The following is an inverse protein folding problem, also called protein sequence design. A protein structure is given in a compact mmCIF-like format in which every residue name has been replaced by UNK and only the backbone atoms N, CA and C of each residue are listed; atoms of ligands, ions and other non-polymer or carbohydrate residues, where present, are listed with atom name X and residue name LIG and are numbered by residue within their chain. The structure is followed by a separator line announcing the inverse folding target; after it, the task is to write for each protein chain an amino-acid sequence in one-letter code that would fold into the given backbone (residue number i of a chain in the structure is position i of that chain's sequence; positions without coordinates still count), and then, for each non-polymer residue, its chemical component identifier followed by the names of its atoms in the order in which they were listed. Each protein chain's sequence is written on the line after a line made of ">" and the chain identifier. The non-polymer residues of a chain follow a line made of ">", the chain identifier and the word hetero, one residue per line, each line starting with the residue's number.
data_IF_800168610948
#
_entry.id   IF_800168610948
#
_cell.length_a   1.000
_cell.length_b   1.000
_cell.length_c   1.000
_cell.angle_alpha   90.00
_cell.angle_beta   90.00
_cell.angle_gamma   90.00
#
_symmetry.space_group_name_H-M   'P 1'
#
loop_
_entity.id
_entity.type
_entity.pdbx_description
1 polymer ?
#
# COMPACT_ATOMS: atom_id res chain seq x y z
N UNK A 1 -22.36 -11.89 32.86
CA UNK A 1 -22.31 -11.60 31.63
C UNK A 1 -22.04 -10.39 30.96
N UNK A 2 -22.20 -9.42 31.94
CA UNK A 2 -21.78 -8.01 31.11
C UNK A 2 -20.06 -7.43 31.03
N UNK A 3 -19.93 -7.50 31.48
CA UNK A 3 -18.26 -7.49 31.79
C UNK A 3 -17.29 -8.24 30.89
N UNK A 4 -18.10 -9.74 30.96
CA UNK A 4 -17.18 -10.15 29.53
C UNK A 4 -17.28 -9.57 28.31
N UNK A 5 -18.67 -8.83 27.71
CA UNK A 5 -18.88 -8.55 26.90
C UNK A 5 -18.15 -7.29 26.18
N UNK A 6 -18.26 -6.23 27.36
CA UNK A 6 -17.14 -4.70 27.17
C UNK A 6 -15.75 -5.32 27.68
N UNK A 7 -15.20 -6.33 27.58
CA UNK A 7 -14.00 -6.84 27.84
C UNK A 7 -13.26 -7.24 26.24
N UNK A 8 -14.22 -7.98 25.81
CA UNK A 8 -14.67 -8.21 23.86
C UNK A 8 -14.35 -7.32 23.25
N UNK A 9 -15.44 -6.27 23.27
CA UNK A 9 -15.48 -5.01 22.59
C UNK A 9 -14.11 -4.48 22.47
N UNK A 10 -13.60 -3.91 24.04
CA UNK A 10 -12.23 -3.44 23.71
C UNK A 10 -11.49 -4.29 23.31
N UNK A 11 -11.05 -5.59 23.06
CA UNK A 11 -10.15 -6.08 22.65
C UNK A 11 -10.16 -6.39 21.27
N UNK A 12 -11.26 -6.68 20.55
CA UNK A 12 -11.89 -6.35 19.34
C UNK A 12 -11.33 -4.92 18.45
N UNK A 13 -11.61 -3.79 19.20
CA UNK A 13 -11.36 -3.00 18.88
C UNK A 13 -9.94 -2.09 18.75
N UNK A 14 -9.16 -2.71 20.06
CA UNK A 14 -7.80 -2.61 19.99
C UNK A 14 -6.84 -3.55 18.69
N UNK A 15 -7.60 -4.71 18.45
CA UNK A 15 -7.34 -5.34 17.21
C UNK A 15 -7.20 -4.74 16.20
N UNK A 16 -9.07 -3.89 15.71
CA UNK A 16 -8.89 -2.99 14.68
C UNK A 16 -7.63 -2.03 14.50
N UNK A 17 -7.53 -1.20 15.58
CA UNK A 17 -6.87 -0.33 15.44
C UNK A 17 -4.92 -1.17 15.01
N UNK A 18 -4.64 -2.30 15.40
CA UNK A 18 -3.22 -2.85 15.54
C UNK A 18 -3.54 -2.86 13.94
N UNK A 19 -4.53 -3.92 13.46
CA UNK A 19 -4.67 -4.38 11.85
C UNK A 19 -4.44 -3.11 11.13
N UNK A 20 -5.21 -1.97 11.46
CA UNK A 20 -5.56 -0.64 10.22
C UNK A 20 -4.09 0.05 10.38
N UNK A 21 -3.02 0.19 11.59
CA UNK A 21 -2.28 0.70 11.76
C UNK A 21 -0.98 -0.33 10.61
N UNK A 22 -0.87 -1.67 10.89
CA UNK A 22 -0.13 -1.94 10.46
C UNK A 22 -0.42 -2.61 8.63
N UNK A 23 -1.70 -2.71 8.35
CA UNK A 23 -1.91 -2.54 7.19
C UNK A 23 -1.52 -1.27 6.10
N UNK A 24 -1.69 -0.11 6.98
CA UNK A 24 -1.26 1.12 6.57
C UNK A 24 0.18 1.61 6.34
N UNK A 25 1.28 0.94 7.06
CA UNK A 25 2.46 1.21 6.64
C UNK A 25 2.86 0.00 5.94
N UNK A 26 1.92 -0.83 5.20
CA UNK A 26 2.61 -1.91 4.26
C UNK A 26 1.30 -0.92 2.69
N UNK A 27 0.47 -0.57 2.89
CA UNK A 27 0.14 0.13 2.05
C UNK A 27 1.02 1.57 1.22
N UNK A 28 1.46 2.12 2.32
CA UNK A 28 2.44 2.94 2.17
C UNK A 28 3.51 2.76 1.34
N UNK A 29 4.31 1.65 2.42
CA UNK A 29 5.52 0.93 0.83
C UNK A 29 4.73 0.44 -0.36
N UNK A 30 3.73 -0.32 -0.54
CA UNK A 30 3.74 -0.69 -2.19
C UNK A 30 3.03 0.35 -2.83
N UNK A 31 2.10 1.90 -2.02
CA UNK A 31 2.21 2.46 -2.86
C UNK A 31 3.14 3.85 -3.11
N UNK A 32 4.03 3.59 -2.51
CA UNK A 32 5.44 4.26 -2.67
C UNK A 32 5.76 4.00 -3.79
N UNK A 33 6.02 2.26 -3.55
CA UNK A 33 6.81 1.45 -5.02
C UNK A 33 5.92 1.76 -6.42
N UNK A 34 4.54 1.73 -6.39
CA UNK A 34 3.99 1.72 -7.20
C UNK A 34 4.30 2.79 -7.79
N UNK A 35 3.47 3.98 -6.84
CA UNK A 35 4.09 5.67 -7.57
C UNK A 35 5.79 5.44 -8.31
N UNK A 36 6.73 5.20 -7.56
CA UNK A 36 8.09 5.37 -8.30
C UNK A 36 7.94 4.84 -9.28
N UNK A 37 7.24 3.30 -9.54
CA UNK A 37 7.29 2.56 -10.63
C UNK A 37 6.94 3.34 -11.72
N UNK A 38 5.70 3.97 -11.23
CA UNK A 38 4.89 4.46 -12.43
C UNK A 38 5.71 5.87 -13.34
N UNK A 39 6.49 6.75 -12.13
CA UNK A 39 7.30 7.76 -12.41
C UNK A 39 7.80 7.42 -13.30
N UNK A 40 8.76 6.31 -13.21
CA UNK A 40 10.31 5.55 -13.85
C UNK A 40 10.01 5.57 -15.30
N UNK A 41 11.23 6.19 -16.15
CA UNK A 41 11.25 6.50 -17.38
C UNK A 41 11.41 4.72 -17.84
N UNK A 42 11.71 3.79 -16.98
CA UNK A 42 11.64 2.18 -17.35
C UNK A 42 9.77 1.84 -17.87
N UNK A 43 10.22 0.99 -19.33
CA UNK A 43 8.91 0.76 -19.50
C UNK A 43 8.46 -0.18 -18.69
N UNK A 44 9.35 -0.93 -18.68
CA UNK A 44 8.75 -2.29 -17.90
C UNK A 44 8.22 -2.05 -16.14
N UNK A 45 8.90 -0.92 -15.45
CA UNK A 45 8.58 -0.62 -14.25
C UNK A 45 7.37 -0.04 -14.27
N UNK A 46 7.36 1.02 -14.82
CA UNK A 46 5.86 1.96 -14.99
C UNK A 46 4.76 1.00 -15.99
N UNK A 47 4.82 0.03 -17.15
CA UNK A 47 3.95 -1.30 -16.98
C UNK A 47 3.44 -1.82 -15.76
N UNK A 48 4.58 -2.34 -14.93
CA UNK A 48 4.57 -3.36 -13.72
C UNK A 48 3.42 -2.45 -12.40
N UNK A 49 4.09 -1.14 -12.81
CA UNK A 49 3.03 -0.17 -12.07
C UNK A 49 1.76 -0.27 -11.86
N UNK A 50 1.51 0.27 -13.29
CA UNK A 50 0.07 0.67 -13.82
C UNK A 50 -0.84 -0.69 -13.79
N UNK A 51 -0.38 -1.68 -14.46
CA UNK A 51 -1.08 -3.28 -14.30
C UNK A 51 -1.35 -3.57 -12.60
N UNK A 52 -0.41 -3.36 -11.46
CA UNK A 52 -0.90 -3.56 -10.42
C UNK A 52 -2.01 -2.81 -10.12
N UNK A 53 -1.27 -1.48 -10.17
CA UNK A 53 -3.14 -0.34 -9.32
C UNK A 53 -3.89 -0.95 -10.49
N UNK A 54 -4.38 -1.00 -12.11
CA UNK A 54 -5.30 -1.00 -12.15
C UNK A 54 -6.14 -2.45 -12.17
N UNK A 55 -5.06 -3.43 -11.85
CA UNK A 55 -5.99 -4.74 -11.75
C UNK A 55 -6.10 -4.55 -10.27
N UNK A 56 -5.64 -4.23 -9.23
CA UNK A 56 -6.05 -4.73 -8.07
C UNK A 56 -7.46 -3.45 -7.88
N UNK A 57 -7.56 -2.28 -8.47
CA UNK A 57 -8.56 -1.18 -8.05
C UNK A 57 -9.57 -1.73 -8.93
N UNK A 58 -9.62 -2.45 -10.55
CA UNK A 58 -10.49 -2.96 -10.81
C UNK A 58 -11.20 -4.19 -10.36
N UNK A 59 -10.86 -4.96 -9.40
CA UNK A 59 -11.94 -5.37 -8.82
C UNK A 59 -12.29 -5.23 -7.20
N UNK A 60 -13.59 -5.72 -6.98
CA UNK A 60 -14.21 -5.29 -5.74
C UNK A 60 -13.09 -5.73 -4.99
N UNK A 61 -12.86 -4.94 -3.91
CA UNK A 61 -12.27 -4.94 -2.38
C UNK A 61 -12.52 -6.62 -2.01
N UNK A 62 -13.77 -6.86 -1.68
CA UNK A 62 -14.01 -7.87 -1.08
C UNK A 62 -13.38 -9.53 -2.05
N UNK A 63 -13.87 -9.31 -3.46
CA UNK A 63 -13.14 -10.91 -4.06
C UNK A 63 -11.64 -10.72 -4.16
N UNK A 64 -10.95 -9.49 -3.83
CA UNK A 64 -9.39 -9.33 -3.75
C UNK A 64 -9.07 -10.07 -2.59
N UNK A 65 -9.65 -9.45 -1.58
CA UNK A 65 -9.51 -10.07 -0.17
C UNK A 65 -9.56 -11.69 -0.23
N UNK A 66 -10.80 -12.35 -1.04
CA UNK A 66 -10.69 -13.63 -0.71
C UNK A 66 -9.87 -14.31 -2.06
N UNK A 67 -9.15 -13.69 -3.31
CA UNK A 67 -8.12 -14.08 -3.73
C UNK A 67 -6.78 -13.93 -3.26
N UNK A 68 -6.72 -12.95 -2.37
CA UNK A 68 -5.42 -12.93 -1.92
C UNK A 68 -5.08 -13.93 -0.90
N UNK A 69 -6.22 -14.15 -0.04
CA UNK A 69 -6.01 -14.76 1.14
C UNK A 69 -6.40 -16.29 0.92
N UNK A 70 -7.22 -16.68 -0.09
CA UNK A 70 -7.12 -18.24 -0.44
C UNK A 70 -6.23 -18.34 -1.43
N UNK A 71 -6.12 -17.96 -2.40
CA UNK A 71 -4.96 -18.09 -3.63
C UNK A 71 -3.78 -17.62 -3.32
N UNK A 72 -3.41 -16.96 -2.45
CA UNK A 72 -2.03 -16.51 -1.73
C UNK A 72 -1.74 -17.62 -1.02
N UNK A 73 -2.29 -18.25 -0.37
CA UNK A 73 -1.82 -19.32 0.64
C UNK A 73 -1.68 -20.64 -0.31
N UNK A 74 -2.59 -20.64 -1.05
CA UNK A 74 -2.58 -22.10 -2.30
C UNK A 74 -1.34 -21.68 -2.96
N UNK A 75 -1.31 -20.13 -3.62
CA UNK A 75 0.12 -19.94 -4.11
C UNK A 75 1.44 -20.33 -3.51
N UNK A 76 1.41 -20.08 -2.20
CA UNK A 76 2.43 -19.95 -1.56
C UNK A 76 3.15 -21.35 -1.18
N UNK A 77 2.10 -21.96 -0.80
CA UNK A 77 2.15 -23.82 -0.72
C UNK A 77 2.58 -24.02 -1.74
N UNK A 78 2.43 -24.17 -2.81
CA UNK A 78 3.15 -24.76 -4.42
C UNK A 78 4.05 -24.29 -4.68
N UNK A 79 4.72 -22.73 -4.35
CA UNK A 79 5.78 -22.42 -4.75
C UNK A 79 7.22 -23.04 -3.56
N UNK A 80 6.75 -23.66 -1.95
CA UNK A 80 7.03 -23.72 -1.21
C UNK A 80 7.59 -25.56 -1.75
N UNK A 81 6.29 -25.94 -2.32
CA UNK A 81 6.70 -27.51 -2.77
C UNK A 81 7.33 -27.55 -4.14
N UNK A 82 7.18 -26.56 -4.71
CA UNK A 82 8.00 -26.52 -5.73
C UNK A 82 9.44 -26.19 -5.51
N UNK A 83 9.84 -25.36 -4.12
CA UNK A 83 11.02 -25.42 -3.54
C UNK A 83 11.38 -26.78 -3.07
N UNK A 84 10.67 -28.03 -2.53
CA UNK A 84 11.18 -29.00 -1.84
C UNK A 84 10.80 -29.31 -0.87
N UNK A 85 10.16 -28.00 -0.34
CA UNK A 85 9.52 -27.90 1.06
C UNK A 85 7.97 -28.79 1.19
N UNK A 86 7.76 -29.52 2.09
CA UNK A 86 6.52 -30.40 2.46
C UNK A 86 6.00 -30.21 3.84
N UNK A 87 5.96 -29.05 3.66
CA UNK A 87 5.39 -28.86 5.40
C UNK A 87 4.14 -27.54 4.54
N UNK A 88 2.93 -27.55 5.11
CA UNK A 88 2.02 -26.35 5.45
C UNK A 88 2.20 -25.15 5.79
N UNK A 89 2.25 -23.93 4.87
CA UNK A 89 2.66 -22.98 5.46
C UNK A 89 1.29 -22.64 5.92
N UNK A 90 1.36 -22.30 7.78
CA UNK A 90 0.23 -21.93 8.36
C UNK A 90 0.35 -20.55 8.73
N UNK A 91 -0.50 -19.12 7.67
CA UNK A 91 0.35 -18.32 7.50
C UNK A 91 -1.28 -17.36 9.17
N UNK A 92 0.17 -16.40 9.57
CA UNK A 92 -0.82 -16.18 10.87
C UNK A 92 -1.46 -15.27 10.18
N UNK A 93 -3.39 -15.69 10.89
CA UNK A 93 -4.23 -14.45 10.23
C UNK A 93 -3.93 -12.99 10.13
N UNK A 94 -3.48 -12.25 11.31
CA UNK A 94 -3.18 -11.05 11.45
C UNK A 94 -2.10 -10.71 10.19
N UNK A 95 -1.11 -11.39 10.09
CA UNK A 95 -0.20 -10.97 9.16
C UNK A 95 -0.71 -11.22 8.03
N UNK A 96 -1.45 -12.25 7.20
CA UNK A 96 -1.98 -12.50 6.51
C UNK A 96 -3.11 -11.38 6.02
N UNK A 97 -3.80 -10.85 6.66
CA UNK A 97 -4.90 -9.58 6.64
C UNK A 97 -4.06 -8.23 6.49
N UNK A 98 -3.17 -8.02 7.20
CA UNK A 98 -2.11 -6.87 7.26
C UNK A 98 -1.40 -6.95 5.78
N UNK A 99 -0.93 -8.07 5.59
CA UNK A 99 -0.15 -8.14 3.66
C UNK A 99 -1.55 -8.21 3.17
N UNK A 100 -2.63 -8.67 3.00
CA UNK A 100 -3.54 -8.50 2.31
C UNK A 100 -4.23 -6.76 2.07
N UNK A 101 -4.69 -6.59 3.15
CA UNK A 101 -5.13 -5.38 3.12
C UNK A 101 -3.96 -4.16 2.68
N UNK A 102 -3.05 -4.58 2.99
CA UNK A 102 -1.70 -3.31 2.77
C UNK A 102 -1.74 -3.74 1.38
N UNK A 103 -1.56 -4.89 0.51
CA UNK A 103 -1.24 -5.05 -1.24
C UNK A 103 -2.51 -4.17 -1.80
N UNK A 104 -4.07 -4.34 -1.31
CA UNK A 104 -4.85 -3.58 -1.76
C UNK A 104 -4.97 -2.11 -2.08
N UNK A 105 -4.74 -1.71 -0.67
CA UNK A 105 -4.98 -0.22 -0.54
C UNK A 105 -3.55 0.29 -0.63
N UNK A 106 -2.32 -0.61 -0.55
CA UNK A 106 -1.26 0.43 -1.78
C UNK A 106 -1.56 0.71 -3.04
N UNK A 107 -2.30 -0.23 -3.60
CA UNK A 107 -2.59 0.47 -5.11
C UNK A 107 -3.37 1.38 -5.31
N UNK A 108 -4.59 1.47 -4.45
CA UNK A 108 -5.12 2.45 -4.10
C UNK A 108 -4.01 4.28 -3.38
N UNK A 109 -2.98 4.03 -2.99
CA UNK A 109 -2.07 5.15 -1.89
C UNK A 109 -0.94 4.82 -3.43
N UNK A 110 -0.87 4.23 -4.73
CA UNK A 110 -0.18 4.45 -5.56
C UNK A 110 -0.34 5.26 -6.38
N UNK A 111 -1.67 5.49 -6.65
CA UNK A 111 -2.45 6.90 -6.91
C UNK A 111 -3.18 8.31 -6.39
N UNK A 112 -2.95 7.82 -5.40
CA UNK A 112 -2.64 9.54 -4.02
C UNK A 112 -0.92 9.99 -4.38
N UNK A 113 -0.36 9.38 -4.43
CA UNK A 113 1.45 9.50 -4.08
C UNK A 113 1.43 10.19 -6.09
N UNK A 114 0.87 9.16 -6.58
CA UNK A 114 1.31 9.66 -8.09
C UNK A 114 0.77 10.94 -8.68
N UNK A 115 -0.47 11.12 -8.18
CA UNK A 115 -1.21 12.32 -8.13
C UNK A 115 -0.65 13.61 -7.66
N UNK A 116 -0.21 13.36 -6.36
CA UNK A 116 0.41 14.67 -5.80
C UNK A 116 1.92 14.69 -5.96
N UNK A 117 2.57 13.79 -6.78
CA UNK A 117 4.19 14.26 -7.25
C UNK A 117 3.43 14.91 -8.30
N UNK A 118 2.85 14.67 -9.03
CA UNK A 118 2.14 15.05 -10.30
C UNK A 118 1.38 16.57 -10.42
N UNK A 119 0.97 16.99 -9.28
CA UNK A 119 0.16 17.82 -8.57
C UNK A 119 1.40 19.24 -8.47
N UNK A 120 2.60 18.83 -8.22
CA UNK A 120 3.36 20.08 -7.90
C UNK A 120 4.32 20.86 -9.30
N UNK A 121 4.28 21.53 -9.12
CA UNK A 121 4.33 22.57 -9.82
C UNK A 121 6.44 22.00 -11.03
N UNK A 122 5.84 21.97 -11.93
CA UNK A 122 7.64 21.68 -12.65
C UNK A 122 8.15 22.66 -12.80
N UNK A 123 8.07 24.10 -12.38
CA UNK A 123 9.35 24.91 -12.19
C UNK A 123 9.58 24.93 -10.45
N UNK A 124 9.15 24.28 -10.13
CA UNK A 124 10.21 24.12 -8.52
C UNK A 124 11.60 23.11 -8.75
N UNK A 125 11.23 21.94 -9.66
CA UNK A 125 11.90 21.08 -9.75
C UNK A 125 13.01 21.52 -10.82
N UNK A 126 12.89 22.24 -11.74
CA UNK A 126 13.65 23.28 -12.53
C UNK A 126 14.38 23.84 -11.84
N UNK A 127 13.94 24.94 -10.83
CA UNK A 127 14.64 26.21 -10.34
C UNK A 127 15.59 25.30 -9.08
N UNK A 128 15.61 23.97 -8.92
CA UNK A 128 16.26 23.09 -8.00
C UNK A 128 17.57 22.89 -8.78
N UNK A 129 17.49 22.45 -10.15
CA UNK A 129 18.32 22.10 -10.85
C UNK A 129 19.22 23.42 -11.41
N UNK A 130 18.77 24.62 -11.69
CA UNK A 130 19.24 25.76 -12.58
C UNK A 130 20.52 26.16 -11.41
N UNK A 131 19.54 25.71 -9.54
CA UNK A 131 21.13 26.17 -8.78
C UNK A 131 21.45 24.83 -8.14
N UNK A 132 22.00 23.80 -9.33
CA UNK A 132 22.69 22.81 -8.96
C UNK A 132 22.38 21.81 -8.36
N UNK A 133 21.51 21.61 -7.69
CA UNK A 133 20.75 20.09 -7.03
C UNK A 133 20.72 19.06 -7.77
N UNK A 134 21.87 18.13 -7.39
CA UNK A 134 20.79 16.88 -7.92
C UNK A 134 19.69 16.03 -7.86
N UNK A 135 19.48 14.87 -8.78
CA UNK A 135 18.06 14.46 -8.40
C UNK A 135 17.60 14.07 -7.45
N UNK A 136 18.67 13.36 -6.38
CA UNK A 136 18.24 12.94 -5.19
C UNK A 136 17.76 14.11 -4.10
N UNK A 137 18.69 14.98 -4.25
CA UNK A 137 18.37 16.21 -3.74
C UNK A 137 17.26 16.87 -3.97
N UNK A 138 17.20 17.41 -5.36
CA UNK A 138 15.79 17.60 -5.93
C UNK A 138 14.19 16.76 -4.98
N UNK A 139 14.87 15.42 -5.15
CA UNK A 139 13.66 14.77 -4.51
C UNK A 139 13.22 14.98 -3.07
N UNK A 140 14.37 14.80 -2.42
CA UNK A 140 14.19 14.27 -1.12
C UNK A 140 14.17 15.73 -0.29
N UNK A 141 14.73 17.24 -0.94
CA UNK A 141 14.23 18.56 -0.35
C UNK A 141 13.55 19.20 -0.96
N UNK A 142 12.81 19.25 -1.92
CA UNK A 142 12.02 20.01 -2.87
C UNK A 142 10.11 18.85 -3.00
N UNK A 143 11.23 17.74 -4.01
CA UNK A 143 9.41 17.14 -4.64
C UNK A 143 9.06 16.17 -3.46
N UNK A 144 9.45 15.44 -2.31
CA UNK A 144 9.28 14.63 -1.31
C UNK A 144 8.12 15.50 -0.14
N UNK A 145 8.65 16.30 0.38
CA UNK A 145 8.10 17.51 1.63
C UNK A 145 6.91 18.05 0.97
N UNK A 146 6.69 18.80 -0.16
CA UNK A 146 5.37 19.05 -0.70
C UNK A 146 4.43 18.20 -1.11
N UNK A 147 5.03 16.81 -1.94
CA UNK A 147 4.62 15.70 -1.99
C UNK A 147 3.17 15.13 -0.94
N UNK A 148 4.28 14.92 0.30
CA UNK A 148 3.19 14.88 1.55
C UNK A 148 1.97 15.68 1.69
N UNK A 149 2.39 16.73 1.50
CA UNK A 149 1.13 17.90 1.65
C UNK A 149 0.05 17.60 0.65
N UNK A 150 0.03 17.33 -0.76
CA UNK A 150 -0.49 17.08 -1.57
C UNK A 150 -1.34 15.77 -1.50
N UNK A 151 -0.41 14.72 -0.78
CA UNK A 151 -1.05 13.40 -0.71
C UNK A 151 -2.07 13.33 0.53
N UNK A 152 -1.79 14.09 0.93
CA UNK A 152 -3.09 14.23 2.85
C UNK A 152 -4.10 13.81 2.85
N UNK A 153 -4.99 14.39 1.69
CA UNK A 153 -6.43 14.46 1.41
C UNK A 153 -6.55 12.75 1.21
N UNK A 154 -6.15 12.72 0.09
CA UNK A 154 -6.18 11.47 -0.87
C UNK A 154 -5.79 10.19 0.46
N UNK A 155 -4.59 10.32 0.90
CA UNK A 155 -4.43 9.51 2.00
C UNK A 155 -5.48 9.16 2.81
N UNK A 156 -5.58 10.31 3.88
CA UNK A 156 -6.64 10.50 4.59
C UNK A 156 -7.97 9.73 4.39
N UNK A 157 -8.43 10.06 2.86
CA UNK A 157 -9.33 9.44 2.40
C UNK A 157 -9.32 7.88 2.69
N UNK A 158 -8.15 7.34 1.74
CA UNK A 158 -7.98 6.02 1.88
C UNK A 158 -7.69 5.20 3.14
N UNK A 159 -6.97 5.90 3.86
CA UNK A 159 -6.90 5.08 5.69
C UNK A 159 -8.22 5.07 6.44
N UNK A 160 -9.37 6.65 6.16
CA UNK A 160 -10.72 6.36 6.66
C UNK A 160 -11.53 5.11 5.66
N UNK A 161 -10.98 4.46 5.03
CA UNK A 161 -11.83 3.26 4.13
C UNK A 161 -10.97 2.01 4.49
N UNK A 162 -9.56 2.60 4.53
CA UNK A 162 -9.25 0.79 5.27
C UNK A 162 -9.73 0.42 6.73
N UNK A 163 -9.62 1.49 7.61
CA UNK A 163 -9.79 1.02 9.08
C UNK A 163 -11.66 0.64 8.85
N UNK A 164 -12.20 1.02 7.95
CA UNK A 164 -13.57 0.25 7.75
C UNK A 164 -13.87 -1.22 7.09
N UNK A 165 -12.98 -1.67 6.52
CA UNK A 165 -12.20 -2.61 5.74
C UNK A 165 -11.46 -3.80 6.81
N UNK A 166 -11.22 -3.39 7.74
CA UNK A 166 -10.54 -4.15 9.43
C UNK A 166 -11.52 -4.77 10.02
#
# INVERSE_FOLDING_TARGET
>A
MHTSYYLSILQASLLTIAVSLASLAVAVVFGLLGAAARLSQDRLAAAAGTLYATVVRGIPDLVMMLLVFYGGTMGLNHLMEALGHKGSVDINPFVAGVLTLGFIYGAYMTETFRGAILAIPRGQAEAAWAFGMGRRQTFLRITAPQMVRYALPGFTNNWLVLIKST
#
